data_IF_373175285708
#
_entry.id   IF_373175285708
#
_cell.length_a   1.000
_cell.length_b   1.000
_cell.length_c   1.000
_cell.angle_alpha   90.00
_cell.angle_beta   90.00
_cell.angle_gamma   90.00
#
_symmetry.space_group_name_H-M   'P 1'
#
loop_
_entity.id
_entity.type
_entity.pdbx_description
1 polymer ?
#
# COMPACT_ATOMS: atom_id res chain seq x y z
N UNK A 1 -17.07 -9.95 -11.58
CA UNK A 1 -15.89 -9.44 -10.64
C UNK A 1 -14.83 -10.45 -10.65
N UNK A 2 -13.54 -9.61 -11.33
CA UNK A 2 -12.47 -10.37 -11.03
C UNK A 2 -11.66 -10.85 -9.60
N UNK A 3 -11.34 -11.94 -9.14
CA UNK A 3 -10.85 -12.10 -8.14
C UNK A 3 -9.36 -10.73 -7.94
N UNK A 4 -8.99 -10.61 -6.09
CA UNK A 4 -7.71 -9.99 -6.33
C UNK A 4 -6.66 -10.33 -6.93
N UNK A 5 -6.58 -11.92 -6.88
CA UNK A 5 -5.53 -12.75 -7.46
C UNK A 5 -5.21 -12.88 -8.45
N UNK A 6 -6.29 -12.80 -9.38
CA UNK A 6 -6.34 -12.53 -11.35
C UNK A 6 -5.29 -11.24 -11.30
N UNK A 7 -6.23 -10.15 -10.60
CA UNK A 7 -5.55 -9.12 -10.86
C UNK A 7 -4.06 -8.71 -10.69
N UNK A 8 -3.71 -9.34 -9.94
CA UNK A 8 -2.22 -9.90 -9.57
C UNK A 8 -1.42 -9.85 -10.05
N UNK A 9 -1.78 -11.46 -10.78
CA UNK A 9 -1.35 -11.90 -11.46
C UNK A 9 -1.18 -11.31 -13.26
N UNK A 10 -2.40 -10.72 -13.45
CA UNK A 10 -1.97 -10.06 -14.31
C UNK A 10 -0.82 -8.51 -14.32
N UNK A 11 -1.43 -7.50 -13.32
CA UNK A 11 -0.37 -7.06 -13.23
C UNK A 11 0.85 -6.85 -12.67
N UNK A 12 1.45 -8.49 -12.39
CA UNK A 12 2.81 -8.70 -11.99
C UNK A 12 3.12 -9.18 -13.87
N UNK A 13 2.02 -9.44 -14.79
CA UNK A 13 2.62 -9.85 -16.13
C UNK A 13 2.63 -8.84 -16.60
N UNK A 14 2.72 -7.09 -16.45
CA UNK A 14 2.61 -5.99 -17.20
C UNK A 14 1.55 -4.99 -17.77
N UNK A 15 0.34 -5.73 -17.34
CA UNK A 15 -0.59 -4.93 -17.56
C UNK A 15 -1.21 -3.90 -16.87
N UNK A 16 -1.23 -2.90 -17.10
CA UNK A 16 -1.37 -1.36 -16.33
C UNK A 16 -2.65 -1.39 -16.00
N UNK A 17 -3.73 -1.86 -16.65
CA UNK A 17 -5.01 -1.45 -16.32
C UNK A 17 -5.26 -2.22 -15.51
N UNK A 18 -4.84 -3.35 -14.80
CA UNK A 18 -4.68 -4.48 -13.49
C UNK A 18 -4.47 -4.05 -12.38
N UNK A 19 -2.94 -3.22 -12.92
CA UNK A 19 -2.51 -2.41 -11.69
C UNK A 19 -3.34 -1.28 -11.19
N UNK A 20 -3.69 -0.73 -11.64
CA UNK A 20 -4.52 0.81 -11.64
C UNK A 20 -6.23 0.25 -10.94
N UNK A 21 -6.64 -1.04 -11.52
CA UNK A 21 -7.36 -1.58 -10.68
C UNK A 21 -7.02 -1.73 -9.17
N UNK A 22 -6.40 -2.61 -9.17
CA UNK A 22 -5.95 -3.38 -7.79
C UNK A 22 -5.87 -1.75 -6.75
N UNK A 23 -4.96 -0.90 -7.36
CA UNK A 23 -4.43 0.46 -6.50
C UNK A 23 -5.68 0.96 -6.34
N UNK A 24 -7.07 1.30 -7.34
CA UNK A 24 -8.03 1.92 -6.30
C UNK A 24 -9.37 1.37 -5.76
N UNK A 25 -8.77 -0.66 -5.99
CA UNK A 25 -9.85 -1.32 -5.08
C UNK A 25 -9.21 -1.07 -3.40
N UNK A 26 -7.56 -0.84 -3.47
CA UNK A 26 -7.36 -0.65 -2.15
C UNK A 26 -7.18 0.81 -1.55
N UNK A 27 -7.41 1.62 -2.01
CA UNK A 27 -6.97 2.62 -1.83
C UNK A 27 -8.07 2.71 -0.19
N UNK A 28 -9.19 2.43 0.22
CA UNK A 28 -9.34 2.72 1.59
C UNK A 28 -9.21 1.93 2.25
N UNK A 29 -7.62 1.10 2.78
CA UNK A 29 -6.98 0.31 3.02
C UNK A 29 -5.91 1.29 3.27
N UNK A 30 -5.32 2.24 2.13
CA UNK A 30 -4.29 2.93 2.66
C UNK A 30 -5.12 4.09 3.36
N UNK A 31 -5.48 4.40 3.09
CA UNK A 31 -6.68 5.61 4.31
C UNK A 31 -7.05 5.09 5.79
N UNK A 32 -7.45 3.76 5.83
CA UNK A 32 -7.14 3.46 7.29
C UNK A 32 -6.32 3.39 8.06
N UNK A 33 -5.00 2.93 7.39
CA UNK A 33 -3.82 2.64 7.95
C UNK A 33 -3.60 4.34 7.85
N UNK A 34 -3.58 5.19 7.47
CA UNK A 34 -2.83 6.43 6.75
C UNK A 34 -3.41 6.88 9.21
N UNK A 35 -5.26 6.64 8.99
CA UNK A 35 -5.79 7.42 9.73
C UNK A 35 -4.94 7.29 11.45
N UNK A 36 -3.86 5.80 11.48
CA UNK A 36 -3.17 5.30 12.82
C UNK A 36 -1.93 6.46 12.92
N UNK A 37 -2.00 7.54 12.19
CA UNK A 37 -0.75 8.04 12.44
C UNK A 37 -1.21 9.25 12.20
N UNK A 38 -2.65 9.91 12.25
CA UNK A 38 -3.12 11.14 11.87
C UNK A 38 -3.08 11.69 13.56
N UNK A 39 -3.23 13.06 13.89
CA UNK A 39 -2.98 13.95 14.90
C UNK A 39 -0.94 13.52 15.49
N UNK A 40 -0.57 13.91 14.39
CA UNK A 40 1.17 13.46 14.63
C UNK A 40 1.85 14.54 14.16
N UNK A 41 1.35 15.92 13.92
CA UNK A 41 2.12 16.58 13.15
C UNK A 41 2.21 16.26 11.51
N UNK A 42 2.10 14.82 10.89
CA UNK A 42 2.46 15.12 9.74
C UNK A 42 0.93 15.28 8.86
N UNK A 43 1.52 15.59 7.68
CA UNK A 43 0.15 15.71 6.43
C UNK A 43 -0.79 14.68 6.52
N UNK A 44 -1.61 14.92 6.03
CA UNK A 44 -1.74 13.19 5.70
C UNK A 44 -1.90 12.98 4.31
N UNK A 45 -1.73 14.50 3.40
CA UNK A 45 -2.02 13.74 2.00
C UNK A 45 -0.28 13.11 2.00
N UNK A 46 0.51 13.31 2.38
CA UNK A 46 1.72 13.07 2.40
C UNK A 46 2.20 11.53 2.62
N UNK A 47 1.19 11.04 4.21
CA UNK A 47 1.29 9.96 4.37
C UNK A 47 0.75 9.27 3.50
N UNK A 48 -0.55 9.72 2.78
CA UNK A 48 -1.23 8.75 2.12
C UNK A 48 -0.55 8.29 0.69
N UNK A 49 0.25 9.62 -0.18
CA UNK A 49 1.24 9.21 -0.90
C UNK A 49 2.25 8.19 -0.91
N UNK A 50 2.82 8.03 0.83
CA UNK A 50 3.51 7.04 0.91
C UNK A 50 2.98 5.56 1.15
N UNK A 51 1.81 5.80 1.72
CA UNK A 51 1.25 4.67 1.86
C UNK A 51 0.76 3.64 0.55
N UNK A 52 0.08 4.87 -0.36
CA UNK A 52 0.17 4.23 -1.79
C UNK A 52 1.18 3.42 -2.67
N UNK A 53 2.41 4.32 -2.05
CA UNK A 53 3.98 3.70 -2.35
C UNK A 53 3.66 2.26 -2.14
N UNK A 54 3.81 2.14 -0.65
CA UNK A 54 3.62 0.86 0.08
C UNK A 54 2.78 0.14 -0.62
N UNK A 55 1.48 0.04 -0.85
CA UNK A 55 0.81 -0.57 -1.81
C UNK A 55 0.91 -1.32 -3.16
N UNK A 56 1.59 -0.16 -3.94
CA UNK A 56 2.24 -0.17 -5.22
C UNK A 56 3.29 -1.86 -5.01
N UNK A 57 3.92 -1.20 -3.87
CA UNK A 57 4.33 -2.29 -3.65
C UNK A 57 4.91 -3.78 -3.30
N UNK A 58 3.48 -3.66 -2.63
CA UNK A 58 2.81 -4.86 -2.53
C UNK A 58 1.79 -5.72 -3.38
N UNK A 59 1.19 -4.91 -4.00
CA UNK A 59 0.94 -5.66 -5.44
C UNK A 59 2.19 -6.03 -6.14
N UNK A 60 3.54 -5.80 -6.56
CA UNK A 60 4.46 -6.09 -7.31
C UNK A 60 4.91 -7.22 -6.97
N UNK A 61 5.37 -7.25 -5.68
CA UNK A 61 5.84 -8.26 -4.97
C UNK A 61 5.12 -9.66 -4.39
N UNK A 62 3.70 -9.48 -4.59
CA UNK A 62 3.16 -10.23 -3.69
C UNK A 62 3.24 -11.93 -4.35
N UNK A 63 3.67 -12.63 -3.32
CA UNK A 63 3.88 -13.91 -4.06
C UNK A 63 2.62 -14.75 -4.17
N UNK A 64 1.43 -15.21 -5.28
CA UNK A 64 0.35 -15.69 -5.15
C UNK A 64 0.65 -17.17 -4.63
N UNK A 65 2.00 -18.08 -4.67
CA UNK A 65 2.23 -19.31 -4.27
C UNK A 65 1.65 -19.68 -2.84
N UNK A 66 1.82 -18.48 -2.06
CA UNK A 66 1.73 -18.44 -0.61
C UNK A 66 0.20 -18.51 -0.23
N UNK A 67 -1.12 -18.44 -0.92
CA UNK A 67 -2.08 -18.76 -0.70
C UNK A 67 -2.42 -17.92 0.52
N UNK A 68 -2.13 -17.00 0.63
CA UNK A 68 -2.68 -15.69 1.79
C UNK A 68 -3.16 -14.30 0.68
N UNK A 69 -4.27 -13.98 1.90
CA UNK A 69 -4.71 -12.95 0.96
C UNK A 69 -3.72 -11.99 0.78
N UNK A 70 -4.14 -10.94 -0.14
CA UNK A 70 -3.68 -9.71 -0.78
C UNK A 70 -3.31 -8.85 0.70
N UNK A 71 -4.59 -8.45 1.28
CA UNK A 71 -4.43 -7.73 2.33
C UNK A 71 -3.71 -8.26 3.90
N UNK A 72 -3.44 -9.01 3.98
CA UNK A 72 -2.58 -9.64 4.87
C UNK A 72 -1.18 -9.47 5.01
N UNK A 73 -0.84 -9.44 3.36
CA UNK A 73 0.43 -9.04 2.97
C UNK A 73 0.79 -7.68 2.57
N UNK A 74 -0.30 -6.48 2.45
CA UNK A 74 -0.04 -5.76 1.98
C UNK A 74 -0.09 -4.48 3.33
N UNK A 75 -1.11 -4.75 4.25
CA UNK A 75 -0.73 -4.11 5.50
C UNK A 75 0.55 -3.57 6.03
N UNK A 76 1.37 -4.65 6.05
CA UNK A 76 2.66 -4.30 6.86
C UNK A 76 3.25 -3.94 5.39
N UNK A 77 3.29 -3.95 4.45
CA UNK A 77 4.18 -3.28 3.18
C UNK A 77 3.79 -1.74 3.46
N UNK A 78 2.63 -1.88 3.78
CA UNK A 78 2.04 0.12 3.38
C UNK A 78 2.43 0.55 5.32
N UNK A 79 2.23 -0.10 6.03
CA UNK A 79 2.53 0.61 7.42
C UNK A 79 4.28 0.85 7.63
N UNK A 80 4.98 -0.30 6.82
CA UNK A 80 6.15 -0.13 6.81
C UNK A 80 6.86 0.83 6.04
N UNK A 81 6.01 0.82 5.04
CA UNK A 81 6.46 2.24 3.81
C UNK A 81 6.36 3.84 4.93
N UNK A 82 5.82 3.83 6.01
CA UNK A 82 5.10 4.97 6.34
C UNK A 82 5.99 5.63 7.40
N UNK A 83 6.09 3.93 8.03
CA UNK A 83 7.16 4.63 9.37
C UNK A 83 8.71 4.75 9.10
N UNK A 84 9.09 4.16 8.18
CA UNK A 84 10.02 4.41 7.28
C UNK A 84 10.36 5.82 7.10
N UNK A 85 9.14 6.66 6.25
CA UNK A 85 9.25 7.77 5.91
C UNK A 85 9.41 8.60 7.28
N UNK A 86 8.48 8.80 8.34
CA UNK A 86 8.50 9.03 9.72
C UNK A 86 9.93 9.09 9.86
N UNK A 87 10.74 7.75 10.23
CA UNK A 87 11.90 7.48 10.67
C UNK A 87 12.83 8.50 9.76
N UNK A 88 12.74 8.28 8.73
CA UNK A 88 14.29 8.72 7.88
C UNK A 88 13.64 10.71 7.42
N UNK A 89 12.83 10.28 7.23
CA UNK A 89 12.14 11.60 6.40
C UNK A 89 11.22 12.36 7.41
N UNK A 90 10.59 12.32 7.89
CA UNK A 90 9.48 13.06 8.72
C UNK A 90 9.96 14.22 9.57
N UNK A 91 9.29 14.76 10.02
CA UNK A 91 9.87 16.24 10.41
C UNK A 91 10.88 15.55 11.55
N UNK A 92 11.37 16.92 11.92
CA UNK A 92 12.86 16.88 12.01
C UNK A 92 12.02 16.93 14.00
N UNK A 93 12.30 15.89 14.75
CA UNK A 93 12.06 16.07 16.22
C UNK A 93 12.97 16.72 16.69
N UNK A 94 12.79 17.63 17.79
CA UNK A 94 13.49 18.54 18.50
C UNK A 94 13.26 17.80 20.16
#
# INVERSE_FOLDING_TARGET
MEETSVLIARSQAGEKDAREVLIEKNLGLVHHIVRRFSGRGYDPEDLFQIGTIGLMKAIDKFDLKLGLQFSTYAVPMITGEIKRFLRDDGPVKI
#
